data_IF_325607809424
#
_entry.id   IF_325607809424
#
_cell.length_a   1.000
_cell.length_b   1.000
_cell.length_c   1.000
_cell.angle_alpha   90.00
_cell.angle_beta   90.00
_cell.angle_gamma   90.00
#
_symmetry.space_group_name_H-M   'P 1'
#
loop_
_entity.id
_entity.type
_entity.pdbx_description
1 polymer ?
#
# COMPACT_ATOMS: atom_id res chain seq x y z
N UNK A 1 -73.14 -5.47 -40.70
CA UNK A 1 -72.12 -4.96 -42.01
C UNK A 1 -72.74 -3.66 -42.57
N UNK A 2 -71.32 -2.95 -42.87
CA UNK A 2 -70.98 -1.64 -43.15
C UNK A 2 -69.97 -1.16 -42.77
N UNK A 3 -68.56 -1.39 -43.93
CA UNK A 3 -67.23 -0.42 -43.59
C UNK A 3 -67.34 0.72 -43.70
N UNK A 4 -67.34 1.52 -43.03
CA UNK A 4 -66.64 3.03 -43.15
C UNK A 4 -65.46 3.63 -43.10
N UNK A 5 -65.07 3.52 -44.59
CA UNK A 5 -63.66 4.36 -44.44
C UNK A 5 -63.44 5.83 -43.92
N UNK A 6 -62.48 6.04 -43.15
CA UNK A 6 -61.87 7.39 -42.82
C UNK A 6 -60.91 8.08 -43.45
N UNK A 7 -61.21 9.06 -44.51
CA UNK A 7 -59.87 10.11 -44.91
C UNK A 7 -59.48 10.66 -43.92
N UNK A 8 -58.45 10.33 -43.32
CA UNK A 8 -57.88 11.95 -42.95
C UNK A 8 -56.54 11.49 -43.22
N UNK A 9 -55.67 11.76 -44.06
CA UNK A 9 -54.31 11.83 -43.53
C UNK A 9 -53.34 11.73 -45.14
N UNK A 10 -53.60 12.82 -45.06
CA UNK A 10 -53.11 13.56 -46.51
C UNK A 10 -52.27 14.72 -46.61
N UNK A 11 -52.43 15.79 -45.09
CA UNK A 11 -51.78 16.88 -44.89
C UNK A 11 -50.92 16.86 -44.01
N UNK A 12 -49.87 15.79 -43.32
CA UNK A 12 -48.69 16.09 -42.60
C UNK A 12 -47.14 15.62 -43.32
N UNK A 13 -47.22 15.86 -44.37
CA UNK A 13 -45.90 15.21 -44.98
C UNK A 13 -45.26 16.50 -45.50
N UNK A 14 -45.82 18.08 -45.71
CA UNK A 14 -44.92 18.66 -46.41
C UNK A 14 -44.08 19.70 -45.37
N UNK A 15 -44.66 19.55 -44.37
CA UNK A 15 -44.06 20.62 -43.00
C UNK A 15 -42.17 20.18 -42.67
N UNK A 16 -41.95 18.70 -43.07
CA UNK A 16 -40.64 17.90 -42.20
C UNK A 16 -39.34 18.19 -42.92
N UNK A 17 -39.07 19.14 -44.21
CA UNK A 17 -38.03 19.13 -45.01
C UNK A 17 -37.45 20.05 -44.92
N UNK A 18 -37.77 20.79 -43.90
CA UNK A 18 -37.08 22.12 -44.12
C UNK A 18 -36.07 22.42 -42.65
N UNK A 19 -36.07 21.76 -41.61
CA UNK A 19 -35.43 21.96 -40.44
C UNK A 19 -34.26 21.06 -40.13
N UNK A 20 -34.06 20.32 -41.14
CA UNK A 20 -32.66 19.63 -41.39
C UNK A 20 -31.39 19.78 -41.63
N UNK A 21 -31.15 21.06 -42.09
CA UNK A 21 -29.61 20.99 -42.61
C UNK A 21 -28.96 21.74 -41.89
N UNK A 22 -29.13 22.93 -41.14
CA UNK A 22 -28.64 24.10 -40.12
C UNK A 22 -28.14 23.65 -38.53
N UNK A 23 -29.20 22.39 -38.03
CA UNK A 23 -28.58 21.31 -36.83
C UNK A 23 -27.94 20.98 -36.84
N UNK A 24 -27.54 20.45 -37.82
CA UNK A 24 -26.18 18.98 -37.69
C UNK A 24 -24.95 19.67 -38.03
N UNK A 25 -24.52 21.08 -38.49
CA UNK A 25 -23.49 21.51 -38.41
C UNK A 25 -23.21 22.29 -37.20
N UNK A 26 -23.90 22.59 -36.10
CA UNK A 26 -23.63 23.33 -34.77
C UNK A 26 -23.42 21.93 -33.84
N UNK A 27 -24.15 20.50 -33.79
CA UNK A 27 -23.68 19.35 -33.29
C UNK A 27 -22.57 19.06 -33.59
N UNK A 28 -22.18 18.52 -34.34
CA UNK A 28 -20.93 18.14 -34.89
C UNK A 28 -19.27 19.13 -34.62
N UNK A 29 -19.69 20.52 -35.00
CA UNK A 29 -18.22 21.15 -34.34
C UNK A 29 -18.60 21.55 -32.70
N UNK A 30 -19.28 20.99 -31.36
CA UNK A 30 -19.68 20.94 -30.12
C UNK A 30 -18.83 19.58 -29.71
N UNK A 31 -18.92 18.77 -30.42
CA UNK A 31 -18.18 17.36 -30.28
C UNK A 31 -17.05 17.29 -30.93
N UNK A 32 -16.73 18.09 -32.05
CA UNK A 32 -15.26 18.22 -31.99
C UNK A 32 -14.44 18.89 -31.23
N UNK A 33 -14.93 19.92 -30.55
CA UNK A 33 -14.47 21.09 -29.48
C UNK A 33 -14.25 20.06 -28.41
N UNK A 34 -15.28 19.16 -27.55
CA UNK A 34 -15.35 18.53 -26.53
C UNK A 34 -14.16 17.20 -26.74
N UNK A 35 -13.75 17.11 -27.59
CA UNK A 35 -12.80 15.54 -28.04
C UNK A 35 -11.68 15.86 -27.89
N UNK A 36 -11.46 17.93 -28.22
CA UNK A 36 -9.74 18.19 -28.04
C UNK A 36 -9.31 18.88 -26.97
N UNK A 37 -10.23 18.83 -25.95
CA UNK A 37 -10.38 19.18 -24.73
C UNK A 37 -10.12 17.96 -23.95
N UNK A 38 -9.83 16.58 -23.87
CA UNK A 38 -8.91 15.58 -23.52
C UNK A 38 -7.45 16.68 -23.11
N UNK A 39 -7.38 16.54 -22.11
CA UNK A 39 -6.20 17.15 -21.49
C UNK A 39 -5.77 15.62 -21.62
N UNK A 40 -4.33 16.00 -22.47
CA UNK A 40 -3.40 14.82 -22.24
C UNK A 40 -2.81 14.93 -20.79
N UNK A 41 -3.84 14.15 -20.22
CA UNK A 41 -2.94 13.86 -18.87
C UNK A 41 -1.35 13.24 -19.15
N UNK A 42 -0.43 14.16 -17.93
CA UNK A 42 1.04 14.06 -18.10
C UNK A 42 1.21 12.31 -18.63
N UNK A 43 1.96 11.80 -19.33
CA UNK A 43 2.28 10.11 -19.72
C UNK A 43 3.17 10.45 -18.27
N UNK A 44 2.52 9.28 -17.46
CA UNK A 44 3.21 8.95 -15.67
C UNK A 44 4.63 8.14 -16.64
N UNK A 45 5.51 8.86 -16.47
CA UNK A 45 6.89 8.35 -17.38
C UNK A 45 7.68 7.56 -15.98
N UNK A 46 7.32 6.66 -16.45
CA UNK A 46 7.45 5.39 -15.59
C UNK A 46 9.01 5.69 -14.62
N UNK A 47 9.62 6.08 -14.01
CA UNK A 47 10.99 6.17 -13.90
C UNK A 47 11.69 4.82 -13.71
N UNK A 48 12.51 4.63 -14.90
CA UNK A 48 13.48 3.40 -14.36
C UNK A 48 14.74 3.88 -13.22
N UNK A 49 14.47 2.96 -12.54
CA UNK A 49 14.99 3.47 -11.05
C UNK A 49 16.44 2.42 -11.34
N UNK A 50 16.82 1.96 -12.14
CA UNK A 50 17.82 1.15 -12.51
C UNK A 50 18.85 1.66 -13.41
N UNK A 51 18.79 3.04 -14.05
CA UNK A 51 19.19 3.93 -14.90
C UNK A 51 19.44 5.08 -14.23
N UNK A 52 20.85 5.87 -15.05
CA UNK A 52 21.02 7.44 -14.08
C UNK A 52 19.82 8.57 -14.32
N UNK A 53 19.20 9.17 -13.27
CA UNK A 53 20.68 9.29 -12.02
C UNK A 53 19.98 8.51 -10.93
N UNK A 54 19.90 7.08 -11.04
CA UNK A 54 19.28 6.54 -9.67
C UNK A 54 20.37 5.29 -9.72
N UNK A 55 20.25 4.83 -10.28
CA UNK A 55 21.64 3.43 -10.22
C UNK A 55 21.18 2.75 -9.02
N UNK A 56 19.94 2.33 -8.84
CA UNK A 56 18.74 1.53 -7.43
C UNK A 56 19.71 0.71 -6.50
N UNK A 57 20.29 -0.21 -7.70
CA UNK A 57 20.96 -1.62 -7.30
C UNK A 57 22.31 -1.31 -7.13
N UNK A 58 23.01 -0.56 -7.46
CA UNK A 58 24.45 -0.40 -7.08
C UNK A 58 24.75 1.33 -6.29
N UNK A 59 23.47 1.46 -5.52
CA UNK A 59 24.04 3.09 -4.96
C UNK A 59 24.21 2.14 -3.57
N UNK A 60 24.84 2.74 -2.72
CA UNK A 60 24.92 2.28 -1.16
C UNK A 60 24.14 2.75 -0.61
N UNK A 61 23.54 1.90 0.15
CA UNK A 61 22.14 2.40 1.21
C UNK A 61 22.52 3.41 2.40
N UNK A 62 22.33 4.34 3.25
CA UNK A 62 22.42 5.39 4.20
C UNK A 62 21.52 5.69 5.21
N UNK A 63 21.28 4.73 5.69
CA UNK A 63 19.92 4.52 6.52
C UNK A 63 20.65 4.12 8.23
N UNK A 64 19.54 3.64 8.88
CA UNK A 64 19.43 3.21 9.91
C UNK A 64 19.73 1.53 10.16
N UNK A 65 19.19 0.80 9.30
CA UNK A 65 19.41 -0.39 8.83
C UNK A 65 20.22 -0.72 8.51
N UNK A 66 21.75 -0.13 7.44
CA UNK A 66 22.80 -0.08 6.61
C UNK A 66 23.63 0.39 8.10
N UNK A 67 23.54 1.24 8.52
CA UNK A 67 24.53 1.38 10.15
C UNK A 67 24.35 -0.15 11.43
N UNK A 68 23.07 -0.17 11.35
CA UNK A 68 23.12 -1.57 12.03
C UNK A 68 23.49 -2.65 11.36
N UNK A 69 24.30 -2.59 10.45
CA UNK A 69 24.78 -3.88 9.11
C UNK A 69 26.39 -3.57 10.10
N UNK A 70 26.63 -2.64 10.11
CA UNK A 70 28.23 -2.33 10.03
C UNK A 70 28.09 -2.00 11.63
N UNK A 71 27.67 -2.11 11.89
CA UNK A 71 27.60 -2.12 14.07
C UNK A 71 27.76 -4.07 13.74
N UNK A 72 26.58 -4.26 13.60
CA UNK A 72 26.89 -5.92 13.73
C UNK A 72 28.25 -6.83 12.76
N UNK A 73 28.98 -6.41 12.15
CA UNK A 73 30.32 -6.53 11.08
C UNK A 73 31.26 -6.31 12.09
N UNK A 74 31.25 -5.26 12.89
CA UNK A 74 32.01 -4.69 13.84
C UNK A 74 32.18 -5.00 15.26
N UNK A 75 30.88 -5.86 15.54
CA UNK A 75 31.10 -6.64 16.48
C UNK A 75 30.05 -5.26 17.67
N UNK A 76 30.32 -3.45 16.85
CA UNK A 76 29.80 -3.05 18.13
C UNK A 76 28.04 -3.51 18.66
N UNK A 77 27.31 -3.65 18.40
CA UNK A 77 26.21 -4.78 18.59
C UNK A 77 25.87 -5.94 18.41
N UNK A 78 25.12 -6.97 19.13
CA UNK A 78 25.08 -7.46 19.33
C UNK A 78 23.33 -7.99 19.07
N UNK A 79 22.89 -8.73 18.83
CA UNK A 79 21.51 -9.07 18.40
C UNK A 79 21.32 -10.45 19.52
N UNK A 80 20.58 -10.26 20.17
CA UNK A 80 19.82 -11.85 21.09
C UNK A 80 18.65 -12.53 20.76
N UNK A 81 18.88 -13.64 20.58
CA UNK A 81 17.92 -14.18 20.42
C UNK A 81 17.17 -14.87 20.97
N UNK A 82 15.55 -14.62 21.02
CA UNK A 82 14.58 -15.72 21.99
C UNK A 82 13.68 -16.59 21.11
N UNK A 83 13.91 -17.86 22.54
CA UNK A 83 12.90 -18.76 21.31
C UNK A 83 11.63 -18.63 20.60
N UNK A 84 10.46 -17.51 20.93
CA UNK A 84 9.49 -17.25 21.03
C UNK A 84 9.65 -16.12 19.84
N UNK A 85 10.53 -15.29 19.77
CA UNK A 85 9.74 -13.82 18.68
C UNK A 85 11.57 -14.18 17.96
N UNK A 86 12.70 -15.03 18.26
CA UNK A 86 13.55 -14.70 17.54
C UNK A 86 14.44 -13.41 17.19
N UNK A 87 15.00 -13.00 16.74
CA UNK A 87 15.76 -11.68 17.14
C UNK A 87 14.62 -10.15 16.81
N UNK A 88 13.31 -9.97 16.78
CA UNK A 88 12.25 -9.39 16.88
C UNK A 88 12.89 -8.74 17.88
N UNK A 89 12.50 -8.33 19.24
CA UNK A 89 12.85 -7.78 20.44
C UNK A 89 13.95 -7.21 20.26
N UNK A 90 14.87 -7.98 19.62
CA UNK A 90 16.53 -7.36 19.52
C UNK A 90 17.01 -6.19 18.64
N UNK A 91 15.98 -6.56 17.27
CA UNK A 91 15.91 -5.61 16.69
C UNK A 91 15.30 -4.46 16.36
N UNK A 92 14.44 -4.42 17.36
CA UNK A 92 13.44 -2.87 17.24
C UNK A 92 14.19 -2.16 18.33
N UNK A 93 15.12 -2.85 19.30
CA UNK A 93 15.62 -2.04 20.36
C UNK A 93 16.85 -1.68 19.28
N UNK A 94 17.28 -2.09 18.67
CA UNK A 94 18.49 -1.45 17.71
C UNK A 94 18.21 -0.81 16.75
N UNK A 95 17.17 -0.67 16.26
CA UNK A 95 16.45 0.25 15.89
C UNK A 95 15.77 1.30 15.73
N UNK A 96 15.28 0.98 17.13
CA UNK A 96 14.30 2.31 17.81
C UNK A 96 13.18 2.61 18.13
N UNK A 97 12.42 1.29 17.82
CA UNK A 97 11.11 1.26 16.98
C UNK A 97 10.43 0.77 18.62
N UNK A 98 9.47 0.88 18.89
CA UNK A 98 8.30 0.88 19.98
C UNK A 98 7.61 -0.07 19.71
N UNK A 99 7.51 -1.07 20.58
CA UNK A 99 6.06 -2.17 20.52
C UNK A 99 5.07 -1.76 20.57
N UNK A 100 4.72 -0.49 21.14
CA UNK A 100 3.47 -0.15 21.52
C UNK A 100 3.36 0.10 19.70
N UNK A 101 3.90 0.65 18.33
CA UNK A 101 3.55 1.04 17.34
C UNK A 101 3.13 -0.76 16.58
N UNK A 102 2.63 -1.56 17.26
CA UNK A 102 2.23 -3.16 17.05
C UNK A 102 1.11 -2.89 16.17
N UNK A 103 1.06 -2.96 14.57
CA UNK A 103 -0.62 -2.95 13.69
C UNK A 103 -0.44 -4.64 12.91
N UNK A 104 -1.69 -5.00 12.77
CA UNK A 104 -1.49 -6.80 12.75
C UNK A 104 -2.32 -6.62 11.71
N UNK A 105 -1.68 -7.29 10.33
CA UNK A 105 -2.75 -7.74 9.30
C UNK A 105 -2.42 -9.46 9.02
N UNK A 106 -3.64 -9.90 8.59
CA UNK A 106 -3.77 -11.19 8.54
C UNK A 106 -3.75 -11.91 6.82
N UNK A 107 -4.18 -10.77 5.94
CA UNK A 107 -4.61 -11.05 4.87
C UNK A 107 -2.88 -11.15 4.21
N UNK A 108 -2.62 -11.79 3.14
CA UNK A 108 -1.62 -12.60 2.63
C UNK A 108 -1.06 -11.64 1.91
N UNK A 109 -0.75 -10.85 2.39
CA UNK A 109 -0.06 -9.72 1.49
C UNK A 109 1.92 -9.52 1.07
N UNK A 110 2.75 -10.63 1.81
CA UNK A 110 3.49 -10.18 2.12
C UNK A 110 4.74 -11.31 1.60
N UNK A 111 5.83 -11.85 1.42
CA UNK A 111 6.58 -12.79 0.87
C UNK A 111 6.29 -13.69 1.81
N UNK A 112 5.79 -13.29 2.75
CA UNK A 112 5.62 -14.63 3.70
C UNK A 112 4.26 -15.17 4.06
N UNK A 113 4.05 -14.99 2.67
CA UNK A 113 2.05 -15.42 2.58
C UNK A 113 1.45 -17.07 3.51
N UNK A 114 2.91 -18.00 3.38
CA UNK A 114 2.54 -19.44 3.90
C UNK A 114 2.41 -19.04 5.38
N UNK A 115 2.99 -18.42 5.80
CA UNK A 115 2.78 -18.67 7.12
C UNK A 115 1.49 -17.63 7.79
N UNK A 116 0.84 -16.42 7.02
CA UNK A 116 -0.19 -16.07 7.79
C UNK A 116 -1.69 -16.03 7.48
N UNK A 117 -2.39 -15.97 8.59
CA UNK A 117 -3.39 -16.45 8.10
C UNK A 117 -4.49 -15.46 9.68
N UNK A 118 -5.40 -15.61 9.75
CA UNK A 118 -6.61 -15.09 10.86
C UNK A 118 -5.67 -15.22 12.28
N UNK A 119 -5.26 -16.73 12.02
CA UNK A 119 -4.64 -16.95 13.60
C UNK A 119 -3.36 -16.65 13.76
N UNK A 120 -2.86 -16.14 12.75
CA UNK A 120 -1.11 -16.05 12.89
C UNK A 120 -1.25 -14.98 11.87
N UNK A 121 -1.75 -13.68 12.17
CA UNK A 121 -1.47 -12.59 11.40
C UNK A 121 0.28 -12.05 11.37
N UNK A 122 0.58 -11.35 10.16
CA UNK A 122 1.69 -10.65 10.26
C UNK A 122 2.10 -9.10 11.20
N UNK A 123 2.42 -9.03 12.07
CA UNK A 123 3.02 -7.73 12.68
C UNK A 123 4.08 -7.13 12.63
N UNK A 124 3.63 -5.68 12.39
CA UNK A 124 4.26 -4.57 11.63
C UNK A 124 4.52 -3.55 12.89
N UNK A 125 5.71 -3.30 13.04
CA UNK A 125 6.35 -2.19 13.66
C UNK A 125 6.82 -1.49 13.04
N UNK A 126 6.87 -0.04 13.69
CA UNK A 126 7.79 1.40 12.88
C UNK A 126 7.85 1.94 13.82
N UNK A 127 8.76 3.10 13.36
CA UNK A 127 8.75 4.58 14.24
C UNK A 127 8.71 5.24 12.89
N UNK A 128 9.57 6.67 12.53
CA UNK A 128 9.82 7.31 12.15
C UNK A 128 10.26 7.38 10.55
N UNK A 129 10.74 6.47 10.04
CA UNK A 129 11.55 6.38 9.20
C UNK A 129 11.55 4.62 8.76
N UNK A 130 11.63 3.45 9.73
CA UNK A 130 11.86 2.40 9.67
C UNK A 130 10.26 1.27 9.85
N UNK A 131 10.28 0.39 9.22
CA UNK A 131 9.05 -0.96 9.51
C UNK A 131 9.57 -1.75 9.26
N UNK A 132 9.19 -2.60 10.63
CA UNK A 132 9.94 -4.05 10.80
C UNK A 132 8.61 -5.17 10.64
N UNK A 133 8.62 -6.15 9.86
CA UNK A 133 7.54 -7.07 9.67
C UNK A 133 7.93 -8.30 10.21
N UNK A 134 6.93 -8.89 10.55
CA UNK A 134 7.12 -10.07 11.43
C UNK A 134 6.15 -11.14 11.67
N UNK A 135 6.40 -12.30 11.28
CA UNK A 135 5.14 -13.71 11.02
C UNK A 135 5.97 -14.63 12.00
N UNK A 136 5.21 -15.28 13.36
CA UNK A 136 5.27 -16.34 13.87
C UNK A 136 6.03 -17.38 13.03
N UNK A 137 6.83 -18.09 13.49
CA UNK A 137 7.34 -19.09 12.78
C UNK A 137 7.58 -19.18 11.42
N UNK A 138 8.09 -18.07 11.18
CA UNK A 138 8.67 -17.65 10.24
C UNK A 138 10.19 -17.54 9.89
N UNK A 139 11.03 -18.43 9.34
CA UNK A 139 12.58 -17.85 9.12
C UNK A 139 12.83 -16.95 9.04
N UNK A 140 12.18 -15.95 8.17
CA UNK A 140 12.42 -14.64 7.61
C UNK A 140 11.62 -13.57 8.18
N UNK A 141 12.68 -12.62 9.00
CA UNK A 141 11.96 -10.90 8.91
C UNK A 141 12.64 -9.94 7.93
N UNK A 142 11.26 -8.88 7.50
CA UNK A 142 11.28 -8.47 7.04
C UNK A 142 11.63 -6.92 6.99
N UNK A 143 11.99 -5.94 6.94
CA UNK A 143 12.78 -4.52 6.99
C UNK A 143 12.57 -3.38 5.74
N UNK A 144 11.88 -2.51 6.13
CA UNK A 144 12.08 -1.27 5.09
C UNK A 144 12.29 0.22 5.48
N UNK A 145 13.00 1.21 5.22
CA UNK A 145 13.50 1.82 5.61
C UNK A 145 13.40 2.96 4.52
N UNK A 146 13.12 4.27 4.97
CA UNK A 146 13.62 5.87 4.47
C UNK A 146 14.77 5.89 3.80
N UNK A 147 15.47 5.97 2.93
CA UNK A 147 17.10 6.37 2.49
C UNK A 147 17.57 7.10 2.01
N UNK A 148 18.12 8.70 1.90
CA UNK A 148 17.76 9.63 1.08
C UNK A 148 18.35 9.36 -0.20
N UNK A 149 18.56 8.11 -1.02
CA UNK A 149 19.19 8.02 -2.32
C UNK A 149 18.23 7.42 -2.81
N UNK A 150 18.01 6.31 -2.04
CA UNK A 150 17.22 5.21 -2.44
C UNK A 150 15.52 5.20 -2.57
N UNK A 151 15.37 6.20 -1.59
CA UNK A 151 13.90 6.17 -0.95
C UNK A 151 13.40 5.75 -0.16
N UNK A 152 13.68 4.61 -0.59
CA UNK A 152 13.24 3.26 0.50
C UNK A 152 14.02 1.87 0.46
N UNK A 153 14.74 1.90 0.96
CA UNK A 153 15.77 1.01 1.09
C UNK A 153 15.07 -0.78 1.39
N UNK A 154 14.94 -1.86 1.39
CA UNK A 154 14.80 -2.81 1.65
C UNK A 154 15.66 -4.07 2.19
N UNK A 155 15.18 -5.01 3.06
CA UNK A 155 16.39 -5.99 4.06
C UNK A 155 15.13 -7.33 4.34
N UNK A 156 16.54 -8.19 4.67
CA UNK A 156 16.23 -9.33 5.19
C UNK A 156 16.64 -9.77 6.13
N UNK A 157 16.20 -10.24 7.60
CA UNK A 157 16.76 -10.92 8.63
C UNK A 157 16.45 -12.61 8.65
N UNK A 158 17.75 -13.30 8.40
CA UNK A 158 17.49 -14.71 8.69
C UNK A 158 17.35 -14.65 10.46
N UNK A 159 16.18 -15.41 10.85
CA UNK A 159 15.28 -15.66 11.90
C UNK A 159 16.13 -17.22 12.35
N UNK A 160 17.26 -17.17 11.86
CA UNK A 160 18.08 -18.88 12.41
C UNK A 160 18.82 -18.70 13.70
N UNK A 161 18.91 -19.22 14.68
CA UNK A 161 19.55 -19.03 16.02
C UNK A 161 21.02 -19.07 15.59
N UNK A 162 21.89 -18.34 16.18
CA UNK A 162 23.14 -18.08 16.64
C UNK A 162 23.97 -17.62 14.82
N UNK A 163 22.67 -16.68 14.26
CA UNK A 163 23.17 -16.76 13.06
C UNK A 163 22.36 -15.05 12.71
N UNK A 164 22.06 -14.09 13.18
CA UNK A 164 21.35 -12.76 12.78
C UNK A 164 22.58 -12.91 11.77
N UNK A 165 21.50 -12.47 10.28
CA UNK A 165 22.62 -12.28 9.06
C UNK A 165 21.32 -11.00 8.36
N UNK A 166 21.51 -9.98 8.26
CA UNK A 166 20.99 -8.50 7.94
C UNK A 166 21.15 -9.01 6.85
N UNK A 167 20.37 -8.91 5.41
CA UNK A 167 20.56 -8.25 3.73
C UNK A 167 20.16 -7.43 3.34
N UNK A 168 20.48 -6.64 2.62
CA UNK A 168 19.38 -5.65 1.03
C UNK A 168 19.03 -6.44 0.75
N UNK A 169 17.56 -6.46 0.39
CA UNK A 169 16.98 -6.72 -0.83
C UNK A 169 16.57 -6.19 -1.94
N UNK A 170 16.46 -6.43 -2.82
CA UNK A 170 15.95 -5.59 -4.13
C UNK A 170 15.49 -6.08 -5.14
N UNK A 171 15.45 -7.20 -5.83
CA UNK A 171 13.94 -7.22 -6.92
C UNK A 171 12.95 -7.93 -6.48
N UNK A 172 13.04 -8.88 -5.62
CA UNK A 172 12.03 -9.26 -4.48
C UNK A 172 11.41 -8.42 -3.96
N UNK A 173 11.18 -7.40 -3.87
CA UNK A 173 11.03 -6.25 -3.16
C UNK A 173 10.59 -5.24 -3.80
N UNK A 174 11.04 -4.99 -4.60
CA UNK A 174 10.50 -3.64 -5.27
C UNK A 174 9.73 -4.24 -6.43
N UNK A 175 9.97 -5.23 -7.28
CA UNK A 175 8.35 -6.25 -7.66
C UNK A 175 7.42 -5.87 -7.10
N UNK A 176 7.09 -5.44 -5.71
CA UNK A 176 5.78 -4.83 -5.24
C UNK A 176 6.00 -3.62 -4.71
N UNK A 177 7.05 -3.00 -4.50
CA UNK A 177 7.19 -1.65 -4.30
C UNK A 177 8.16 -0.68 -4.58
N UNK A 178 8.15 -0.44 -6.09
CA UNK A 178 8.53 -0.03 -7.18
C UNK A 178 7.12 0.15 -8.00
N UNK A 179 5.95 0.30 -7.81
CA UNK A 179 4.59 0.23 -8.86
C UNK A 179 4.14 1.23 -8.80
N UNK A 180 2.68 1.42 -9.25
CA UNK A 180 2.23 2.62 -8.90
C UNK A 180 1.06 1.79 -7.80
N UNK A 181 1.61 1.73 -7.42
CA UNK A 181 0.93 1.42 -5.63
C UNK A 181 1.70 2.33 -4.70
N UNK A 182 3.20 2.74 -5.33
CA UNK A 182 3.91 3.19 -4.72
C UNK A 182 4.26 4.60 -5.60
N UNK A 183 3.25 5.06 -6.29
CA UNK A 183 3.68 6.22 -7.38
C UNK A 183 4.75 5.84 -8.15
N UNK A 184 5.59 4.60 -8.61
CA UNK A 184 6.32 4.57 -9.54
C UNK A 184 7.41 4.66 -8.56
N UNK A 185 7.62 4.82 -7.65
CA UNK A 185 9.35 5.03 -6.93
C UNK A 185 9.29 3.71 -6.00
N UNK A 186 10.15 3.77 -5.31
CA UNK A 186 10.50 2.25 -4.13
C UNK A 186 9.89 3.34 -2.94
N UNK A 187 9.19 2.33 -2.46
CA UNK A 187 8.16 3.33 -1.47
C UNK A 187 7.24 1.89 -0.76
N UNK A 188 6.12 2.17 0.35
CA UNK A 188 5.49 1.33 1.21
C UNK A 188 3.89 1.54 0.78
N UNK A 189 3.31 0.50 0.92
CA UNK A 189 2.13 0.16 0.54
C UNK A 189 1.02 -0.46 1.97
N UNK A 190 0.09 0.55 2.73
CA UNK A 190 -0.72 -0.32 3.21
C UNK A 190 -2.06 0.12 2.53
N UNK A 191 -2.31 -1.49 1.85
CA UNK A 191 -3.51 -2.30 1.66
C UNK A 191 -4.67 -2.24 1.81
N UNK A 192 -5.96 -2.59 2.06
CA UNK A 192 -7.34 -2.41 2.01
C UNK A 192 -7.61 -3.79 1.15
N UNK A 193 -7.40 -4.53 1.64
CA UNK A 193 -8.65 -5.82 0.84
C UNK A 193 -9.68 -6.54 1.00
N UNK A 194 -10.33 -7.50 0.47
CA UNK A 194 -11.59 -8.18 0.52
C UNK A 194 -10.90 -9.20 1.15
N UNK A 195 -10.82 -10.26 2.46
CA UNK A 195 -9.59 -11.42 2.64
C UNK A 195 -10.85 -12.49 3.00
N UNK A 196 -10.64 -13.62 2.45
CA UNK A 196 -11.09 -14.52 2.75
C UNK A 196 -10.93 -14.91 4.21
N UNK A 197 -12.09 -15.69 4.48
CA UNK A 197 -11.61 -16.79 6.17
C UNK A 197 -10.30 -17.35 6.03
N UNK A 198 -9.64 -18.22 5.28
CA UNK A 198 -8.14 -18.07 5.16
C UNK A 198 -7.30 -17.20 5.33
N UNK A 199 -7.76 -15.59 4.85
CA UNK A 199 -6.48 -14.98 4.73
C UNK A 199 -6.26 -14.71 3.30
N UNK A 200 -6.24 -15.13 2.27
CA UNK A 200 -6.31 -15.02 1.18
C UNK A 200 -7.03 -13.86 0.43
N UNK A 201 -7.00 -13.03 -0.69
CA UNK A 201 -7.39 -11.87 -0.93
C UNK A 201 -8.15 -12.49 -2.45
N UNK A 202 -9.69 -11.68 -1.90
CA UNK A 202 -10.69 -11.43 -3.59
C UNK A 202 -9.70 -10.79 -4.38
N UNK A 203 -9.45 -12.08 -5.07
CA UNK A 203 -8.72 -11.17 -6.61
C UNK A 203 -9.88 -10.08 -7.68
N UNK A 204 -11.07 -10.88 -7.51
CA UNK A 204 -11.97 -10.57 -8.14
C UNK A 204 -12.67 -8.83 -8.14
N UNK A 205 -12.02 -8.37 -6.54
CA UNK A 205 -12.90 -7.15 -5.82
C UNK A 205 -11.62 -6.46 -5.72
N UNK A 206 -11.81 -5.24 -5.97
CA UNK A 206 -11.09 -3.79 -5.98
C UNK A 206 -10.38 -3.98 -5.00
N UNK A 207 -8.86 -3.73 -4.71
CA UNK A 207 -8.28 -3.46 -3.61
C UNK A 207 -7.44 -1.91 -3.36
N UNK A 208 -7.71 -1.06 -1.80
CA UNK A 208 -7.54 -0.18 -1.85
C UNK A 208 -5.97 0.29 -1.20
N UNK A 209 -5.57 1.53 -1.87
CA UNK A 209 -4.35 1.70 -1.27
C UNK A 209 -4.96 3.30 -0.02
N UNK A 210 -4.55 2.73 0.99
CA UNK A 210 -4.92 3.70 2.33
C UNK A 210 -4.30 4.63 2.54
N UNK A 211 -4.43 5.49 2.99
CA UNK A 211 -3.78 6.72 2.97
C UNK A 211 -4.76 7.99 4.23
N UNK A 212 -3.89 8.89 4.15
CA UNK A 212 -5.04 9.99 5.49
C UNK A 212 -6.02 10.17 4.12
N UNK A 213 -6.26 10.53 3.05
CA UNK A 213 -7.27 10.25 2.49
C UNK A 213 -8.81 9.78 2.13
N UNK A 214 -8.17 8.26 2.44
CA UNK A 214 -8.97 7.88 2.50
C UNK A 214 -10.57 7.40 3.34
N UNK A 215 -11.26 7.15 2.47
CA UNK A 215 -12.90 6.78 3.38
C UNK A 215 -12.41 6.13 4.34
N UNK A 216 -12.72 6.39 5.45
CA UNK A 216 -12.88 5.46 6.64
C UNK A 216 -13.43 3.84 6.47
N UNK A 217 -14.10 4.14 5.62
CA UNK A 217 -15.05 2.80 5.48
C UNK A 217 -14.91 2.09 3.92
N UNK A 218 -13.45 1.95 3.76
CA UNK A 218 -12.67 1.53 3.04
C UNK A 218 -11.20 1.12 3.47
N UNK A 219 -10.65 1.61 4.85
CA UNK A 219 -9.67 0.95 5.55
C UNK A 219 -9.76 -0.06 5.89
N UNK A 220 -8.75 -0.82 6.13
CA UNK A 220 -7.77 -1.95 6.76
C UNK A 220 -8.69 -3.18 6.46
N UNK A 221 -9.61 -3.50 5.65
CA UNK A 221 -9.45 -4.94 4.91
C UNK A 221 -8.41 -5.68 5.06
N UNK A 222 -8.59 -6.81 6.00
CA UNK A 222 -7.20 -7.75 6.16
C UNK A 222 -6.48 -7.07 7.17
N UNK A 223 -6.96 -6.32 7.61
CA UNK A 223 -6.02 -6.08 9.22
C UNK A 223 -7.06 -5.60 10.47
N UNK A 224 -6.33 -6.63 11.54
CA UNK A 224 -6.66 -6.44 12.66
C UNK A 224 -7.06 -4.79 13.09
N UNK A 225 -8.15 -4.81 13.96
CA UNK A 225 -8.28 -3.41 14.77
C UNK A 225 -8.25 -2.86 15.78
N UNK A 226 -8.01 -2.41 16.67
CA UNK A 226 -8.71 -2.39 18.10
C UNK A 226 -8.27 -0.85 18.70
N UNK A 227 -9.47 -0.25 19.24
CA UNK A 227 -9.60 1.18 19.47
C UNK A 227 -10.75 1.37 19.66
N UNK A 228 -11.17 2.40 19.70
CA UNK A 228 -12.65 3.01 19.93
C UNK A 228 -12.55 4.49 19.04
N UNK A 229 -13.70 3.84 18.15
CA UNK A 229 -14.10 4.90 17.04
C UNK A 229 -15.64 5.29 16.91
N UNK A 230 -16.60 4.93 17.87
CA UNK A 230 -17.73 5.09 18.14
C UNK A 230 -18.63 4.94 17.05
N UNK A 231 -19.12 5.10 16.18
CA UNK A 231 -20.15 4.68 15.05
C UNK A 231 -19.66 4.73 13.39
N UNK A 232 -18.45 5.03 13.83
CA UNK A 232 -17.82 4.75 12.62
C UNK A 232 -17.55 3.36 12.03
N UNK A 233 -17.52 2.89 10.74
CA UNK A 233 -17.44 1.49 10.08
C UNK A 233 -15.85 1.77 9.52
N UNK A 234 -15.19 0.63 8.94
CA UNK A 234 -14.55 0.00 8.81
C UNK A 234 -14.56 -1.44 8.05
N UNK A 235 -13.11 -1.91 7.37
CA UNK A 235 -12.86 -3.45 6.65
C UNK A 235 -12.82 -4.23 7.58
N UNK A 236 -11.29 -2.96 8.58
CA UNK A 236 -10.92 -3.87 9.72
C UNK A 236 -11.78 -5.20 10.03
N UNK A 237 -11.10 -5.98 10.74
CA UNK A 237 -11.61 -7.16 11.82
C UNK A 237 -12.59 -8.14 10.73
N UNK A 238 -12.64 -8.02 9.72
CA UNK A 238 -13.67 -8.35 8.64
C UNK A 238 -13.02 -9.93 7.87
N UNK A 239 -13.74 -10.26 7.32
CA UNK A 239 -13.39 -11.25 6.03
C UNK A 239 -14.73 -11.91 4.88
N UNK A 240 -14.57 -12.65 3.93
CA UNK A 240 -15.53 -12.68 3.23
C UNK A 240 -16.84 -14.10 3.35
N UNK A 241 -17.69 -13.79 3.92
CA UNK A 241 -18.46 -14.98 4.25
C UNK A 241 -19.80 -15.29 3.27
N UNK A 242 -19.66 -16.20 2.63
CA UNK A 242 -20.51 -16.10 1.26
C UNK A 242 -20.60 -15.08 0.48
N UNK A 243 -19.38 -14.60 0.24
CA UNK A 243 -19.36 -13.50 -0.50
C UNK A 243 -19.19 -12.23 -0.27
N UNK A 244 -19.62 -11.93 1.09
CA UNK A 244 -20.59 -10.53 1.94
C UNK A 244 -19.60 -10.18 2.77
N UNK A 245 -19.24 -8.73 2.76
CA UNK A 245 -17.95 -8.09 4.40
C UNK A 245 -19.12 -7.89 5.31
N UNK A 246 -19.30 -7.91 6.17
CA UNK A 246 -20.23 -7.58 7.45
C UNK A 246 -19.48 -6.29 8.47
N UNK A 247 -19.50 -5.57 8.31
CA UNK A 247 -18.90 -4.13 9.15
C UNK A 247 -19.73 -4.18 10.14
N UNK A 248 -21.23 -4.15 10.36
CA UNK A 248 -21.57 -4.27 11.61
C UNK A 248 -21.12 -4.08 12.69
N UNK A 249 -20.84 -5.37 12.92
CA UNK A 249 -19.98 -6.02 14.20
C UNK A 249 -18.67 -5.41 14.40
N UNK A 250 -17.87 -5.13 13.31
CA UNK A 250 -16.31 -5.11 14.04
C UNK A 250 -15.53 -3.87 14.59
N UNK A 251 -16.44 -3.18 14.95
CA UNK A 251 -15.88 -1.80 15.59
C UNK A 251 -15.45 -1.87 16.67
N UNK A 252 -14.98 -0.87 17.34
CA UNK A 252 -14.56 -0.92 19.19
C UNK A 252 -14.21 -1.90 19.94
N UNK A 253 -13.26 -2.69 18.92
CA UNK A 253 -12.51 -4.21 19.78
C UNK A 253 -11.51 -3.92 20.39
N UNK A 254 -11.45 -4.15 21.70
CA UNK A 254 -10.76 -3.48 23.02
C UNK A 254 -8.89 -4.20 23.30
N UNK A 255 -9.67 -5.61 21.79
CA UNK A 255 -8.39 -6.56 22.35
C UNK A 255 -8.68 -7.85 21.21
N UNK A 256 -7.72 -8.34 20.89
CA UNK A 256 -8.01 -9.71 19.94
C UNK A 256 -7.56 -10.73 20.64
N UNK A 257 -7.57 -11.27 22.20
CA UNK A 257 -8.02 -12.32 22.51
C UNK A 257 -8.98 -13.57 21.75
N UNK A 258 -9.78 -12.48 21.46
CA UNK A 258 -11.09 -13.89 21.03
C UNK A 258 -10.99 -14.14 19.75
N UNK A 259 -9.85 -13.69 19.22
CA UNK A 259 -9.82 -13.89 17.57
C UNK A 259 -8.76 -14.57 17.46
N UNK A 260 -7.32 -14.94 18.00
CA UNK A 260 -5.91 -16.08 17.95
C UNK A 260 -5.56 -16.07 19.63
N UNK A 261 -4.60 -16.80 19.31
CA UNK A 261 -3.65 -16.71 20.86
C UNK A 261 -2.17 -15.77 20.44
N UNK A 262 -2.65 -14.35 21.30
CA UNK A 262 -2.02 -13.09 21.24
C UNK A 262 -0.36 -13.28 21.90
N UNK A 263 -0.50 -14.55 22.68
CA UNK A 263 0.71 -14.34 23.91
C UNK A 263 2.16 -14.43 23.18
N UNK A 264 2.02 -14.87 21.61
CA UNK A 264 3.50 -14.88 21.38
C UNK A 264 3.83 -13.04 20.57
N UNK A 265 3.00 -12.36 20.36
CA UNK A 265 3.10 -11.13 20.09
C UNK A 265 3.62 -10.42 20.91
N UNK A 266 4.48 -9.17 21.06
CA UNK A 266 4.60 -8.10 21.87
C UNK A 266 3.46 -7.39 22.27
N UNK A 267 2.30 -7.47 21.65
CA UNK A 267 1.17 -6.58 22.51
C UNK A 267 0.17 -7.43 21.78
N UNK A 268 -0.82 -7.09 22.95
CA UNK A 268 -2.74 -8.31 22.22
C UNK A 268 -3.47 -6.90 21.62
N UNK A 269 -2.71 -6.33 20.85
CA UNK A 269 -3.43 -4.92 20.29
C UNK A 269 -2.59 -5.07 19.01
N UNK A 270 -4.16 -4.02 18.04
CA UNK A 270 -3.36 -3.73 16.41
C UNK A 270 -4.03 -2.34 16.72
N UNK A 271 -3.55 -1.14 17.13
CA UNK A 271 -4.04 -0.72 17.28
C UNK A 271 -4.62 0.65 16.46
N UNK A 272 -5.45 1.05 16.59
CA UNK A 272 -6.19 2.20 15.41
C UNK A 272 -5.49 3.52 14.79
N UNK A 273 -4.78 3.92 16.18
CA UNK A 273 -4.10 5.43 16.34
C UNK A 273 -2.71 4.46 15.30
N UNK A 274 -2.18 3.89 15.46
CA UNK A 274 -1.21 3.02 15.34
C UNK A 274 -0.94 2.99 13.22
N UNK A 275 -2.23 2.27 13.33
CA UNK A 275 -2.65 2.19 11.93
C UNK A 275 -2.95 3.41 11.08
N UNK A 276 -3.67 4.40 11.47
CA UNK A 276 -3.74 5.80 10.89
C UNK A 276 -2.49 6.63 10.95
N UNK A 277 -1.20 6.26 11.40
CA UNK A 277 -0.34 6.65 11.87
C UNK A 277 0.65 6.09 10.39
N UNK A 278 0.84 4.67 10.72
CA UNK A 278 1.09 4.29 9.33
C UNK A 278 0.84 4.29 8.00
N UNK A 279 -0.34 4.45 7.94
CA UNK A 279 -1.07 5.10 7.05
C UNK A 279 -0.42 6.39 5.82
N UNK A 280 -0.45 7.62 6.76
CA UNK A 280 -0.38 8.52 6.71
C UNK A 280 1.23 8.67 6.46
N UNK A 281 2.32 8.08 6.94
CA UNK A 281 3.61 8.16 7.37
C UNK A 281 3.91 7.61 6.10
N UNK A 282 3.73 6.24 5.78
CA UNK A 282 4.01 5.36 4.43
C UNK A 282 3.25 6.16 3.32
N UNK A 283 2.38 6.87 2.80
CA UNK A 283 2.09 7.56 1.92
C UNK A 283 2.91 9.07 1.66
N UNK A 284 3.19 9.62 2.91
CA UNK A 284 3.83 10.71 2.66
C UNK A 284 5.80 10.35 2.55
N UNK A 285 6.05 9.71 3.12
CA UNK A 285 7.49 8.54 2.50
C UNK A 285 7.17 8.63 0.65
N UNK A 286 6.06 8.08 0.17
CA UNK A 286 6.14 8.06 -0.92
C UNK A 286 6.61 8.86 -1.94
N UNK A 287 5.34 9.98 -0.99
CA UNK A 287 5.34 11.56 -1.94
C UNK A 287 6.90 12.12 -2.33
N UNK A 288 7.35 12.03 -0.64
CA UNK A 288 8.97 12.84 -0.73
C UNK A 288 9.95 12.20 -1.78
N UNK A 289 9.72 11.06 -1.71
CA UNK A 289 10.84 10.04 -2.84
C UNK A 289 10.27 10.35 -3.92
N UNK A 290 9.00 10.38 -4.38
CA UNK A 290 9.01 10.62 -5.63
C UNK A 290 8.81 12.19 -6.15
N UNK A 291 8.88 13.39 -4.93
CA UNK A 291 9.34 14.53 -5.12
C UNK A 291 10.58 14.41 -5.58
N UNK A 292 11.93 13.87 -4.92
CA UNK A 292 13.10 13.88 -5.21
C UNK A 292 13.61 13.08 -6.32
N UNK A 293 13.23 11.93 -6.56
CA UNK A 293 13.48 11.50 -7.73
C UNK A 293 13.27 12.13 -8.81
N UNK A 294 11.74 12.85 -9.18
CA UNK A 294 11.53 13.80 -10.33
C UNK A 294 12.25 14.54 -10.30
N UNK A 295 12.71 15.23 -9.30
CA UNK A 295 13.56 16.93 -9.35
C UNK A 295 15.40 15.93 -9.90
N UNK A 296 15.35 15.21 -8.98
CA UNK A 296 16.63 14.22 -9.84
C UNK A 296 17.23 14.13 -11.20
N UNK A 297 15.83 13.74 -11.29
CA UNK A 297 15.63 13.10 -13.08
C UNK A 297 15.38 14.34 -14.10
N UNK A 298 14.69 15.68 -13.54
CA UNK A 298 14.83 16.71 -14.10
C UNK A 298 16.30 17.41 -14.18
N UNK A 299 17.08 17.61 -13.29
CA UNK A 299 18.58 17.91 -13.39
C UNK A 299 19.59 17.13 -14.34
N UNK A 300 19.28 15.78 -14.28
CA UNK A 300 19.84 15.25 -15.39
C UNK A 300 19.89 15.25 -16.78
N UNK A 301 18.45 15.52 -16.55
CA UNK A 301 17.92 15.87 -18.49
C UNK A 301 18.42 16.63 -18.94
N UNK A 302 18.51 17.85 -17.78
CA UNK A 302 19.33 19.44 -18.72
C UNK A 302 20.28 19.62 -18.58
N UNK A 303 21.11 18.12 -18.04
CA UNK A 303 22.55 17.95 -17.97
C UNK A 303 23.28 18.48 -16.59
N UNK A 304 22.76 18.83 -16.00
CA UNK A 304 22.76 19.59 -14.57
C UNK A 304 23.27 18.70 -13.39
N UNK A 305 24.28 18.37 -12.61
CA UNK A 305 24.57 17.31 -11.40
C UNK A 305 23.51 17.55 -10.52
N UNK A 306 22.60 16.86 -10.23
CA UNK A 306 22.35 16.92 -8.63
C UNK A 306 22.87 16.54 -8.01
N UNK A 307 23.91 17.84 -7.49
CA UNK A 307 24.21 17.50 -5.91
C UNK A 307 22.93 17.97 -4.98
N UNK A 308 22.94 16.74 -3.90
CA UNK A 308 22.02 16.57 -2.79
C UNK A 308 23.13 17.22 -1.34
N UNK A 309 24.34 18.27 -1.83
CA UNK A 309 24.89 18.67 -0.56
C UNK A 309 23.72 19.83 0.01
#
# INVERSE_FOLDING_TARGET
MKKTYNTKNRNAKIAAKRIGRQGILHSAAVFLALFCAAASAPAQVSLDIEEAPFHYSETPASNRVSRLIENLESKAVKLEYNSEQGYLRSILKALEIPESSQTLVFSKTSMQVRYITRRNPRAIYFNDDTYVGWVRGSSLMEISTADPKLGTAFYTVDMMPWRPKVKQAYYDCLACHATSMTQGVPGHTVRSVYPQVDGSIDSQRESFITDHTSPLAERWGGWYVTGRHGEMRHMGNTFLRGGRLDTRANGNRLSLWDEFDTHDYLSPYSDIVALMVLEHQTQMHNVMTRADFRVRQLAHDRGGSPSLD
#
